data_IF_238196361124
#
_entry.id   IF_238196361124
#
_cell.length_a   1.000
_cell.length_b   1.000
_cell.length_c   1.000
_cell.angle_alpha   90.00
_cell.angle_beta   90.00
_cell.angle_gamma   90.00
#
_symmetry.space_group_name_H-M   'P 1'
#
loop_
_entity.id
_entity.type
_entity.pdbx_description
1 polymer ?
#
# COMPACT_ATOMS: atom_id res chain seq x y z
N UNK A 1 -8.55 -16.45 71.65
CA UNK A 1 -8.59 -16.92 70.15
C UNK A 1 -8.83 -15.59 69.59
N UNK A 2 -7.39 -14.75 68.77
CA UNK A 2 -8.37 -13.86 67.67
C UNK A 2 -7.92 -14.28 66.90
N UNK A 3 -8.67 -14.37 66.08
CA UNK A 3 -8.73 -15.07 64.26
C UNK A 3 -8.50 -13.77 63.61
N UNK A 4 -7.48 -13.86 63.17
CA UNK A 4 -6.79 -12.66 62.09
C UNK A 4 -7.04 -13.05 60.69
N UNK A 5 -8.06 -12.06 60.34
CA UNK A 5 -8.91 -12.18 59.27
C UNK A 5 -8.68 -11.64 57.90
N UNK A 6 -7.53 -10.54 58.29
CA UNK A 6 -7.41 -9.38 57.48
C UNK A 6 -6.17 -10.16 56.24
N UNK A 7 -5.71 -11.26 56.05
CA UNK A 7 -4.92 -12.10 55.29
C UNK A 7 -5.50 -12.48 54.04
N UNK A 8 -6.86 -12.69 53.97
CA UNK A 8 -7.68 -13.53 52.44
C UNK A 8 -8.62 -12.31 52.01
N UNK A 9 -8.54 -11.09 52.52
CA UNK A 9 -9.61 -9.97 51.56
C UNK A 9 -8.62 -9.17 50.66
N UNK A 10 -6.95 -9.32 50.98
CA UNK A 10 -7.09 -8.34 49.68
C UNK A 10 -6.14 -9.21 48.43
N UNK A 11 -6.06 -10.86 48.46
CA UNK A 11 -5.87 -11.54 47.20
C UNK A 11 -6.98 -11.71 46.10
N UNK A 12 -8.14 -11.54 46.47
CA UNK A 12 -9.28 -11.58 45.46
C UNK A 12 -9.44 -9.92 44.79
N UNK A 13 -9.28 -8.80 45.74
CA UNK A 13 -8.92 -7.73 45.14
C UNK A 13 -8.15 -7.15 44.39
N UNK A 14 -6.59 -7.64 44.39
CA UNK A 14 -5.52 -7.72 43.60
C UNK A 14 -5.62 -7.96 41.99
N UNK A 15 -5.99 -9.87 42.38
CA UNK A 15 -6.97 -10.04 41.17
C UNK A 15 -7.24 -9.29 40.33
N UNK A 16 -8.90 -8.65 40.69
CA UNK A 16 -9.57 -8.23 40.06
C UNK A 16 -9.17 -6.48 39.64
N UNK A 17 -8.12 -6.21 40.28
CA UNK A 17 -7.29 -5.07 39.99
C UNK A 17 -6.34 -5.41 38.66
N UNK A 18 -5.86 -6.37 38.61
CA UNK A 18 -4.43 -6.84 37.71
C UNK A 18 -5.65 -7.78 36.31
N UNK A 19 -6.54 -7.62 36.38
CA UNK A 19 -7.32 -8.29 35.36
C UNK A 19 -8.50 -6.95 34.95
N UNK A 20 -8.41 -6.17 35.42
CA UNK A 20 -9.26 -4.99 35.15
C UNK A 20 -7.97 -4.12 33.99
N UNK A 21 -6.49 -4.07 34.66
CA UNK A 21 -5.47 -3.35 33.80
C UNK A 21 -5.39 -4.12 32.75
N UNK A 22 -5.25 -5.83 32.87
CA UNK A 22 -5.20 -6.08 31.37
C UNK A 22 -5.87 -6.13 30.81
N UNK A 23 -7.21 -5.44 30.88
CA UNK A 23 -8.81 -5.81 30.42
C UNK A 23 -8.45 -4.58 29.40
N UNK A 24 -7.89 -3.36 30.23
CA UNK A 24 -7.25 -2.36 29.60
C UNK A 24 -6.31 -2.19 28.66
N UNK A 25 -5.25 -3.02 29.30
CA UNK A 25 -4.33 -2.62 28.06
C UNK A 25 -4.23 -3.44 27.00
N UNK A 26 -4.88 -4.76 27.04
CA UNK A 26 -4.67 -5.27 25.73
C UNK A 26 -5.55 -4.75 24.46
N UNK A 27 -6.45 -4.03 24.74
CA UNK A 27 -7.23 -3.46 23.77
C UNK A 27 -6.46 -2.29 22.91
N UNK A 28 -5.50 -1.41 24.30
CA UNK A 28 -5.08 -0.42 23.31
C UNK A 28 -3.67 -0.82 22.82
N UNK A 29 -3.06 -1.97 23.17
CA UNK A 29 -1.95 -2.48 22.78
C UNK A 29 -1.93 -2.91 21.15
N UNK A 30 -3.59 -3.67 21.36
CA UNK A 30 -3.59 -4.14 19.58
C UNK A 30 -4.08 -3.61 18.83
N UNK A 31 -4.94 -2.37 19.17
CA UNK A 31 -4.94 -0.52 18.42
C UNK A 31 -3.27 0.03 17.69
N UNK A 32 -2.48 0.26 18.55
CA UNK A 32 -1.26 0.06 18.43
C UNK A 32 -0.44 -0.45 17.36
N UNK A 33 -0.25 -1.68 17.38
CA UNK A 33 0.44 -2.57 16.51
C UNK A 33 -0.71 -2.66 15.28
N UNK A 34 -1.54 -2.78 15.27
CA UNK A 34 -2.73 -2.42 13.75
C UNK A 34 -2.11 -1.23 13.28
N UNK A 35 -2.48 0.02 14.30
CA UNK A 35 -1.59 1.20 13.41
C UNK A 35 -0.28 1.37 12.85
N UNK A 36 0.34 1.22 13.77
CA UNK A 36 1.76 0.65 13.37
C UNK A 36 2.37 -0.16 12.23
N UNK A 37 1.80 -1.05 11.77
CA UNK A 37 1.87 -2.32 10.82
C UNK A 37 0.96 -2.07 9.59
N UNK A 38 -0.39 -0.74 9.27
CA UNK A 38 -1.06 -0.16 8.67
C UNK A 38 -0.10 0.84 8.11
N UNK A 39 0.46 1.48 8.49
CA UNK A 39 1.22 3.14 8.32
C UNK A 39 2.85 2.25 7.99
N UNK A 40 3.36 0.94 8.15
CA UNK A 40 4.22 1.10 7.13
C UNK A 40 4.04 0.00 5.99
N UNK A 41 2.87 -0.55 5.78
CA UNK A 41 1.93 -1.19 4.46
C UNK A 41 2.20 0.20 3.42
N UNK A 42 1.48 1.10 4.46
CA UNK A 42 1.17 2.78 3.20
C UNK A 42 2.34 3.15 3.01
N UNK A 43 3.33 3.07 4.07
CA UNK A 43 4.73 3.82 3.51
C UNK A 43 5.24 2.92 1.96
N UNK A 44 5.51 1.49 2.56
CA UNK A 44 5.65 0.78 1.34
C UNK A 44 5.33 0.59 -0.28
N UNK A 45 3.79 0.90 0.15
CA UNK A 45 3.06 1.23 -0.67
C UNK A 45 3.39 2.71 -1.72
N UNK A 46 3.47 3.68 -0.74
CA UNK A 46 4.24 4.58 -1.44
C UNK A 46 5.19 4.45 -2.36
N UNK A 47 6.18 4.30 -1.69
CA UNK A 47 7.44 4.03 -2.38
C UNK A 47 7.77 3.49 -3.14
N UNK A 48 6.89 2.27 -2.98
CA UNK A 48 6.48 1.41 -4.90
C UNK A 48 5.89 1.80 -5.65
N UNK A 49 4.89 2.99 -5.37
CA UNK A 49 3.97 3.27 -6.43
C UNK A 49 4.80 4.79 -6.80
N UNK A 50 6.20 4.87 -5.76
CA UNK A 50 7.03 6.79 -6.76
C UNK A 50 7.91 5.64 -7.47
N UNK A 51 8.33 4.60 -7.11
CA UNK A 51 9.35 3.69 -8.15
C UNK A 51 8.71 3.77 -9.55
N UNK A 52 7.50 3.12 -9.80
CA UNK A 52 6.60 2.58 -11.08
C UNK A 52 6.71 4.38 -11.42
N UNK A 53 6.32 5.18 -10.74
CA UNK A 53 6.20 6.87 -11.54
C UNK A 53 7.52 7.10 -12.24
N UNK A 54 8.45 6.75 -11.42
CA UNK A 54 9.78 7.60 -11.57
C UNK A 54 9.57 6.72 -12.63
N UNK A 55 9.69 5.35 -12.51
CA UNK A 55 10.15 4.48 -14.23
C UNK A 55 9.11 4.92 -15.16
N UNK A 56 7.90 5.05 -15.21
CA UNK A 56 7.41 5.88 -16.43
C UNK A 56 7.80 7.19 -16.97
N UNK A 57 7.80 8.54 -15.69
CA UNK A 57 8.67 9.71 -16.27
C UNK A 57 10.19 9.26 -16.98
N UNK A 58 11.05 8.14 -16.65
CA UNK A 58 12.14 8.01 -17.16
C UNK A 58 12.17 7.39 -18.64
N UNK A 59 11.25 6.56 -18.59
CA UNK A 59 10.87 5.67 -19.83
C UNK A 59 10.15 6.71 -20.90
N UNK A 60 9.21 7.76 -20.35
CA UNK A 60 8.58 8.88 -21.55
C UNK A 60 9.84 9.79 -22.01
N UNK A 61 11.00 10.13 -20.59
CA UNK A 61 11.64 11.23 -21.33
C UNK A 61 12.68 10.06 -22.56
N UNK A 62 13.09 9.55 -22.33
CA UNK A 62 14.01 8.06 -22.88
C UNK A 62 13.08 8.31 -24.42
N UNK A 63 11.71 8.18 -24.80
CA UNK A 63 11.55 8.53 -26.11
C UNK A 63 10.94 6.94 -26.27
N UNK A 64 10.12 7.24 -27.94
CA UNK A 64 9.23 6.09 -28.30
C UNK A 64 10.20 4.61 -28.65
N UNK A 65 9.83 3.90 -28.63
CA UNK A 65 10.38 2.21 -28.40
C UNK A 65 10.53 2.12 -26.77
N UNK A 66 11.01 2.95 -26.16
CA UNK A 66 11.16 2.29 -25.02
C UNK A 66 10.57 1.29 -24.24
N UNK A 67 11.04 0.39 -24.05
CA UNK A 67 10.22 -0.73 -23.14
C UNK A 67 10.91 -1.38 -21.85
N UNK A 68 10.04 -1.45 -20.32
CA UNK A 68 10.80 -2.19 -19.48
C UNK A 68 9.49 -2.82 -19.20
N UNK A 69 10.63 -3.61 -17.76
CA UNK A 69 9.75 -4.36 -16.81
C UNK A 69 9.87 -4.00 -15.71
N UNK A 70 8.53 -3.70 -14.81
CA UNK A 70 8.63 -3.88 -13.43
C UNK A 70 8.20 -4.84 -12.88
N UNK A 71 8.47 -5.35 -11.77
CA UNK A 71 8.16 -6.35 -10.93
C UNK A 71 7.74 -5.70 -9.54
N UNK A 72 6.44 -5.97 -9.07
CA UNK A 72 6.24 -5.52 -7.86
C UNK A 72 6.71 -6.87 -6.74
N UNK A 73 7.72 -6.42 -5.73
CA UNK A 73 8.00 -7.15 -4.76
C UNK A 73 7.40 -8.28 -4.18
N UNK A 74 7.56 -9.38 -3.70
CA UNK A 74 6.67 -10.24 -3.13
C UNK A 74 6.76 -10.12 -1.97
N UNK A 75 7.81 -9.28 -1.20
CA UNK A 75 7.83 -8.92 0.30
C UNK A 75 6.48 -7.76 1.00
N UNK A 76 6.33 -7.44 -0.41
CA UNK A 76 5.17 -6.48 0.21
C UNK A 76 3.63 -7.15 0.93
N UNK A 77 3.48 -6.09 2.07
CA UNK A 77 2.46 -6.31 2.76
C UNK A 77 0.96 -7.06 2.35
N UNK A 78 0.25 -7.74 3.06
CA UNK A 78 -0.60 -8.69 1.73
C UNK A 78 -1.77 -7.19 1.93
N UNK A 79 -2.56 -7.10 0.87
CA UNK A 79 -3.22 -6.02 0.60
C UNK A 79 -3.19 -5.00 0.23
N UNK A 80 -1.91 -4.59 -0.16
CA UNK A 80 -1.76 -3.80 -1.38
C UNK A 80 -1.54 -4.11 -2.49
N UNK A 81 -2.62 -3.18 -3.28
CA UNK A 81 -2.52 -3.63 -4.29
C UNK A 81 -2.33 -1.33 -5.47
N UNK A 82 -1.98 -1.83 -6.75
CA UNK A 82 -1.93 -0.56 -7.17
C UNK A 82 -2.89 -0.11 -7.65
N UNK A 83 -3.76 0.57 -8.53
CA UNK A 83 -4.04 0.88 -9.46
C UNK A 83 -3.22 1.99 -10.53
N UNK A 84 -3.18 1.34 -12.05
CA UNK A 84 -2.16 2.13 -13.06
C UNK A 84 -3.00 2.47 -14.08
N UNK A 85 -3.51 3.44 -14.92
CA UNK A 85 -3.39 3.86 -16.27
C UNK A 85 -4.91 4.13 -16.53
N UNK A 86 -5.39 3.87 -17.50
CA UNK A 86 -6.81 4.08 -17.99
C UNK A 86 -6.29 4.54 -19.61
N UNK A 87 -8.16 5.14 -19.74
CA UNK A 87 -8.48 5.75 -21.15
C UNK A 87 -7.79 6.91 -20.98
N UNK A 88 -7.04 7.39 -22.47
CA UNK A 88 -6.93 8.35 -23.03
C UNK A 88 -7.83 9.79 -22.13
N UNK A 89 -7.60 10.79 -21.36
CA UNK A 89 -8.29 11.84 -21.00
C UNK A 89 -9.26 11.41 -19.34
N UNK A 90 -9.12 9.84 -19.22
CA UNK A 90 -9.49 9.53 -17.36
C UNK A 90 -8.72 10.45 -16.77
N UNK A 91 -8.94 10.71 -15.49
CA UNK A 91 -8.43 10.75 -14.33
C UNK A 91 -6.97 9.73 -13.77
N UNK A 92 -7.10 8.34 -14.56
CA UNK A 92 -6.18 7.44 -13.84
C UNK A 92 -5.16 7.45 -14.80
N UNK A 93 -5.19 7.70 -15.98
CA UNK A 93 -4.08 7.78 -16.63
C UNK A 93 -3.04 8.63 -16.26
N UNK A 94 -3.23 9.49 -15.57
CA UNK A 94 -2.31 10.30 -15.00
C UNK A 94 -1.32 10.46 -13.23
N UNK A 95 -2.14 9.37 -12.90
CA UNK A 95 -1.92 8.91 -11.88
C UNK A 95 -2.01 7.29 -11.22
N UNK A 96 -0.56 6.96 -10.42
CA UNK A 96 -1.08 5.70 -9.76
C UNK A 96 -1.26 5.76 -8.29
N UNK A 97 -2.65 5.38 -7.95
CA UNK A 97 -3.30 4.90 -6.92
C UNK A 97 -2.81 3.41 -5.98
N UNK A 98 -2.81 3.33 -4.92
CA UNK A 98 -2.96 2.52 -3.99
C UNK A 98 -3.56 2.73 -3.21
N UNK A 99 -4.09 1.06 -2.63
CA UNK A 99 -4.68 0.89 -1.42
C UNK A 99 -3.83 -0.27 -1.03
N UNK A 100 -3.63 0.14 0.74
CA UNK A 100 -2.81 -0.25 1.73
C UNK A 100 -3.69 -0.64 3.18
N UNK A 101 -4.74 -2.04 2.67
CA UNK A 101 -5.36 -2.57 3.74
C UNK A 101 -6.32 -1.69 4.52
N UNK A 102 -7.03 -0.63 3.04
CA UNK A 102 -7.99 0.45 3.84
C UNK A 102 -7.86 2.08 3.67
N UNK A 103 -6.24 2.37 3.54
CA UNK A 103 -6.23 3.16 3.68
C UNK A 103 -4.96 3.75 1.79
N UNK A 104 -6.09 4.41 1.32
CA UNK A 104 -6.03 4.98 -0.28
C UNK A 104 -4.36 5.94 -0.17
N UNK A 105 -4.04 6.24 -1.53
CA UNK A 105 -2.80 7.11 -1.81
C UNK A 105 -3.00 7.38 -3.35
N UNK A 106 -2.25 8.22 -3.66
CA UNK A 106 -1.95 8.58 -5.09
C UNK A 106 -1.04 9.16 -5.12
N UNK A 107 -0.46 8.61 -6.14
CA UNK A 107 0.76 9.46 -7.13
C UNK A 107 0.50 10.03 -8.60
N UNK A 108 0.58 11.44 -8.77
CA UNK A 108 0.53 11.74 -10.25
C UNK A 108 1.75 11.77 -10.81
N UNK A 109 1.44 11.45 -12.33
CA UNK A 109 2.63 11.51 -13.19
C UNK A 109 2.56 13.05 -13.70
N UNK A 110 4.07 13.01 -13.79
CA UNK A 110 4.62 14.72 -14.98
C UNK A 110 4.97 14.17 -15.88
N UNK A 111 4.42 14.60 -16.81
CA UNK A 111 4.87 14.94 -18.49
C UNK A 111 4.65 13.57 -18.99
N UNK A 112 4.22 12.49 -18.95
CA UNK A 112 3.50 11.39 -18.86
C UNK A 112 2.30 10.77 -18.63
N UNK A 113 1.54 10.10 -19.71
CA UNK A 113 0.46 9.55 -19.41
C UNK A 113 0.77 8.05 -19.50
N UNK A 114 -0.19 6.91 -18.44
CA UNK A 114 0.06 5.64 -18.22
C UNK A 114 -1.32 5.22 -19.18
N UNK A 115 -1.55 4.58 -20.17
CA UNK A 115 -2.43 4.04 -20.70
C UNK A 115 -2.76 2.07 -20.72
N UNK A 116 -4.13 1.68 -20.63
CA UNK A 116 -4.14 0.53 -20.84
C UNK A 116 -4.78 0.06 -21.72
N UNK A 117 -4.80 -1.36 -22.46
CA UNK A 117 -5.24 -1.50 -23.68
C UNK A 117 -6.87 -1.37 -23.90
N UNK A 118 -7.33 -1.93 -22.50
CA UNK A 118 -8.74 -1.70 -22.49
C UNK A 118 -9.47 -0.72 -21.98
N UNK A 119 -8.74 0.12 -21.61
CA UNK A 119 -9.24 1.47 -21.10
C UNK A 119 -9.44 1.81 -19.89
N UNK A 120 -9.05 0.74 -18.69
CA UNK A 120 -9.79 0.72 -17.54
C UNK A 120 -8.69 0.58 -16.57
N UNK A 121 -8.43 0.87 -15.47
CA UNK A 121 -7.34 1.03 -14.19
C UNK A 121 -6.88 -0.66 -14.38
N UNK A 122 -5.99 -0.92 -14.73
CA UNK A 122 -4.99 -2.23 -14.39
C UNK A 122 -4.50 -2.05 -12.94
N UNK A 123 -4.85 -3.39 -11.96
CA UNK A 123 -4.83 -3.44 -10.79
C UNK A 123 -3.60 -4.38 -10.81
N UNK A 124 -2.85 -4.50 -9.96
CA UNK A 124 -1.23 -5.09 -9.55
C UNK A 124 -1.01 -5.38 -8.19
N UNK A 125 -0.75 -6.27 -7.60
CA UNK A 125 -0.21 -6.61 -6.46
C UNK A 125 1.00 -7.39 -6.28
N UNK A 126 1.39 -8.01 -5.01
CA UNK A 126 3.04 -7.80 -5.00
C UNK A 126 3.13 -9.26 -5.73
N UNK A 127 4.15 -9.46 -6.58
CA UNK A 127 4.58 -10.32 -7.14
C UNK A 127 4.18 -10.44 -9.09
N UNK A 128 3.54 -9.31 -8.85
CA UNK A 128 3.06 -9.04 -9.92
C UNK A 128 3.95 -8.21 -10.95
N UNK A 129 3.92 -9.03 -12.22
CA UNK A 129 4.88 -8.05 -13.16
C UNK A 129 3.86 -7.42 -14.54
N UNK A 130 4.58 -6.12 -14.50
CA UNK A 130 4.10 -5.18 -15.64
C UNK A 130 5.14 -5.41 -16.83
N UNK A 131 4.72 -4.96 -17.90
CA UNK A 131 5.61 -4.40 -19.41
C UNK A 131 4.96 -2.75 -19.87
N UNK A 132 5.89 -1.88 -19.52
CA UNK A 132 5.81 -0.49 -19.75
C UNK A 132 6.10 -0.81 -21.37
N UNK A 133 5.43 -0.09 -22.18
CA UNK A 133 6.28 -0.08 -23.54
C UNK A 133 5.62 1.75 -23.80
N UNK A 134 6.42 2.23 -24.26
CA UNK A 134 6.42 3.92 -24.88
C UNK A 134 5.76 3.54 -26.51
N UNK A 135 4.88 3.94 -27.02
CA UNK A 135 4.31 3.74 -28.37
C UNK A 135 5.34 3.91 -29.09
N UNK A 136 5.65 3.68 -30.54
CA UNK A 136 6.09 4.17 -31.70
C UNK A 136 5.78 5.81 -32.28
N UNK A 137 5.68 6.73 -31.86
CA UNK A 137 5.55 7.72 -32.73
C UNK A 137 5.15 9.22 -32.28
N UNK A 138 4.71 8.46 -30.84
CA UNK A 138 4.26 9.26 -29.47
C UNK A 138 4.96 9.46 -28.25
N UNK A 139 4.97 11.27 -28.04
CA UNK A 139 5.69 11.07 -26.85
C UNK A 139 5.04 11.05 -25.65
N UNK A 140 5.18 11.22 -24.17
CA UNK A 140 4.64 10.88 -23.00
C UNK A 140 3.12 10.32 -22.68
N UNK A 141 3.70 9.32 -24.00
CA UNK A 141 2.35 7.93 -23.49
C UNK A 141 3.60 7.15 -23.46
N UNK A 142 2.83 5.74 -22.27
CA UNK A 142 3.33 4.38 -22.02
C UNK A 142 1.82 3.79 -21.92
N UNK A 143 2.03 2.81 -22.34
CA UNK A 143 1.22 1.64 -22.07
C UNK A 143 1.71 0.27 -21.46
N UNK A 144 0.74 0.09 -20.43
CA UNK A 144 1.06 -0.71 -19.35
C UNK A 144 0.29 -2.04 -19.91
N UNK A 145 0.65 -3.10 -19.89
CA UNK A 145 0.12 -4.40 -19.84
C UNK A 145 0.90 -5.41 -18.76
N UNK A 146 0.01 -5.87 -18.30
CA UNK A 146 0.23 -7.60 -17.26
C UNK A 146 1.04 -8.52 -17.89
N UNK A 147 1.67 -8.95 -17.36
CA UNK A 147 3.20 -10.01 -17.73
C UNK A 147 3.00 -11.22 -16.99
#
# INVERSE_FOLDING_TARGET
MRRDQRGIEGLPLRLMLVALLISLALPTMISVMHETTSNVAEQKAAEMAEEIAATLEEMSSGGPGNVRTVKVPDDLPAGIAFSIGGENGSVDYSRIKWDAGGREGSRYLTGVIAITEDGKPMVISAGDSIRLECPLGTWGTVKVVKV
#
